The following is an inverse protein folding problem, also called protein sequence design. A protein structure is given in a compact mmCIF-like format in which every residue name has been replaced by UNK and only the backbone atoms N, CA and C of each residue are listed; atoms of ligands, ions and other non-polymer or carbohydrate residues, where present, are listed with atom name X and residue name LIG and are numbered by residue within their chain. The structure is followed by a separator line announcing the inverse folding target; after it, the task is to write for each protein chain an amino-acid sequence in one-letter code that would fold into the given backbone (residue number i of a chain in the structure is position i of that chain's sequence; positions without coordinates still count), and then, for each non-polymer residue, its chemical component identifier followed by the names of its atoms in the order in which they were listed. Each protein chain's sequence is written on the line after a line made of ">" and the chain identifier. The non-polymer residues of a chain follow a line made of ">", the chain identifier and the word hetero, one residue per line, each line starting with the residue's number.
data_IF_914642447666
#
_entry.id   IF_914642447666
#
_cell.length_a   1.000
_cell.length_b   1.000
_cell.length_c   1.000
_cell.angle_alpha   90.00
_cell.angle_beta   90.00
_cell.angle_gamma   90.00
#
_symmetry.space_group_name_H-M   'P 1'
#
loop_
_entity.id
_entity.type
_entity.pdbx_description
1 polymer ?
#
# COMPACT_ATOMS: atom_id res chain seq x y z
N UNK A 1 -8.82 1.27 5.98
CA UNK A 1 -7.89 2.74 5.78
C UNK A 1 -6.85 2.14 5.01
N UNK A 2 -6.44 3.78 3.89
CA UNK A 2 -5.46 3.23 2.18
C UNK A 2 -5.24 4.13 2.15
N UNK A 3 -4.61 4.51 0.56
CA UNK A 3 -3.73 5.34 0.32
C UNK A 3 -4.65 6.17 -0.20
N UNK A 4 -5.06 7.90 -0.05
CA UNK A 4 -5.73 8.78 -0.42
C UNK A 4 -5.52 8.87 -1.88
N UNK A 5 -4.38 8.70 -2.57
CA UNK A 5 -4.13 8.86 -4.16
C UNK A 5 -5.50 7.93 -4.90
N UNK A 6 -5.08 6.34 -4.60
CA UNK A 6 -6.05 5.58 -4.95
C UNK A 6 -7.49 6.12 -4.76
N UNK A 7 -8.25 6.69 -3.53
CA UNK A 7 -9.39 7.07 -3.96
C UNK A 7 -9.84 8.07 -4.51
N UNK A 8 -8.58 9.32 -4.72
CA UNK A 8 -8.74 10.20 -5.49
C UNK A 8 -8.75 10.55 -7.14
N UNK A 9 -8.23 9.10 -7.49
CA UNK A 9 -8.60 8.31 -8.72
C UNK A 9 -9.57 7.90 -9.32
N UNK A 10 -9.89 7.15 -8.18
CA UNK A 10 -11.20 6.23 -8.49
C UNK A 10 -13.01 6.98 -8.33
N UNK A 11 -12.51 7.92 -7.22
CA UNK A 11 -13.75 9.33 -7.27
C UNK A 11 -13.11 9.92 -8.94
N UNK A 12 -12.12 10.18 -9.36
CA UNK A 12 -12.22 11.05 -10.58
C UNK A 12 -13.25 10.06 -11.34
N UNK A 13 -13.00 9.20 -11.52
CA UNK A 13 -13.17 8.27 -12.44
C UNK A 13 -14.80 7.67 -12.66
N UNK A 14 -16.03 8.72 -11.21
CA UNK A 14 -16.91 8.45 -10.71
C UNK A 14 -16.89 6.66 -10.75
N UNK A 15 -16.17 6.28 -10.07
CA UNK A 15 -15.93 4.62 -10.00
C UNK A 15 -16.29 4.57 -7.99
N UNK A 16 -17.49 3.98 -7.73
CA UNK A 16 -17.91 3.74 -6.33
C UNK A 16 -16.71 2.92 -5.53
N UNK A 17 -16.64 3.62 -4.16
CA UNK A 17 -15.73 2.53 -3.31
C UNK A 17 -16.40 2.09 -2.41
N UNK A 18 -16.07 0.82 -1.96
CA UNK A 18 -16.12 -0.18 -1.21
C UNK A 18 -15.21 -0.10 -0.03
N UNK A 19 -15.18 0.20 1.23
CA UNK A 19 -14.18 -0.11 2.16
C UNK A 19 -14.49 -1.37 2.89
N UNK A 20 -13.03 -1.90 2.99
CA UNK A 20 -13.41 -3.58 3.38
C UNK A 20 -11.96 -3.25 4.40
N UNK A 21 -12.42 -3.48 5.74
CA UNK A 21 -11.49 -3.91 7.43
C UNK A 21 -10.70 -4.45 7.11
N UNK A 22 -9.23 -3.91 7.08
CA UNK A 22 -7.83 -5.01 7.23
C UNK A 22 -7.63 -5.16 8.60
N UNK A 23 -7.56 -6.68 8.72
CA UNK A 23 -6.84 -7.60 9.68
C UNK A 23 -5.31 -7.37 9.79
N UNK A 24 -4.74 -8.21 11.02
CA UNK A 24 -3.47 -7.78 11.18
C UNK A 24 -2.25 -8.85 10.36
N UNK A 25 -3.01 -9.53 9.15
CA UNK A 25 -2.55 -10.15 8.04
C UNK A 25 -3.19 -9.94 6.37
N UNK A 26 -3.92 -8.97 6.65
CA UNK A 26 -4.44 -8.47 5.28
C UNK A 26 -6.01 -7.87 5.29
N UNK A 27 -6.21 -7.86 4.20
CA UNK A 27 -7.93 -7.50 4.35
C UNK A 27 -8.58 -8.29 4.68
N UNK A 28 -9.85 -8.10 5.10
CA UNK A 28 -10.81 -9.19 5.68
C UNK A 28 -11.62 -10.03 4.08
N UNK A 29 -10.88 -10.52 4.26
CA UNK A 29 -10.85 -11.78 2.96
C UNK A 29 -12.31 -12.58 2.90
N UNK A 30 -12.66 -12.64 4.26
CA UNK A 30 -14.52 -13.12 4.12
C UNK A 30 -15.20 -12.04 3.20
N UNK A 31 -15.13 -10.70 3.60
CA UNK A 31 -16.04 -9.90 2.80
C UNK A 31 -15.36 -9.67 1.33
N UNK A 32 -14.38 -9.81 1.33
CA UNK A 32 -13.75 -9.55 -0.23
C UNK A 32 -14.49 -10.71 -1.23
N UNK A 33 -14.32 -11.70 -0.63
CA UNK A 33 -14.92 -13.29 -0.88
C UNK A 33 -16.53 -12.99 -1.56
N UNK A 34 -17.43 -12.54 -0.45
CA UNK A 34 -18.28 -12.68 -0.63
C UNK A 34 -18.55 -11.36 -1.92
N UNK A 35 -18.64 -10.09 -1.70
CA UNK A 35 -18.52 -9.09 -2.29
C UNK A 35 -18.11 -9.42 -3.91
N UNK A 36 -16.97 -9.96 -3.90
CA UNK A 36 -15.95 -9.91 -5.07
C UNK A 36 -17.20 -11.03 -6.13
N UNK A 37 -17.09 -12.09 -5.41
CA UNK A 37 -17.83 -13.70 -5.88
C UNK A 37 -19.61 -13.48 -6.26
N UNK A 38 -19.98 -12.50 -5.60
CA UNK A 38 -21.20 -12.19 -5.61
C UNK A 38 -22.08 -11.54 -6.59
N UNK A 39 -21.57 -10.31 -6.77
CA UNK A 39 -21.32 -8.59 -7.74
C UNK A 39 -20.86 -8.50 -8.53
N UNK A 40 -21.21 -8.54 -9.70
CA UNK A 40 -20.89 -8.30 -11.37
C UNK A 40 -20.74 -6.69 -11.67
N UNK A 41 -20.66 -5.63 -11.01
CA UNK A 41 -20.56 -4.51 -10.59
C UNK A 41 -18.90 -4.08 -10.20
N UNK A 42 -18.64 -4.85 -9.48
CA UNK A 42 -17.40 -4.32 -8.47
C UNK A 42 -16.36 -5.28 -9.56
N UNK A 43 -15.50 -4.26 -9.77
CA UNK A 43 -14.24 -4.29 -10.90
C UNK A 43 -13.45 -4.25 -10.47
N UNK A 44 -12.65 -4.43 -9.36
CA UNK A 44 -11.49 -3.88 -8.86
C UNK A 44 -11.04 -3.99 -7.12
N UNK A 45 -10.06 -3.91 -6.82
CA UNK A 45 -9.71 -4.07 -5.51
C UNK A 45 -8.30 -3.65 -5.99
N UNK A 46 -7.71 -2.32 -4.64
CA UNK A 46 -6.66 -1.67 -4.50
C UNK A 46 -6.19 -2.49 -3.40
N UNK A 47 -4.58 -3.68 -3.38
CA UNK A 47 -3.73 -3.75 -2.41
C UNK A 47 -2.67 -2.92 -2.50
N UNK A 48 -2.40 -2.92 -0.79
CA UNK A 48 -0.65 -2.95 -0.60
C UNK A 48 -0.53 -3.79 0.35
N UNK A 49 0.33 -4.62 -0.26
CA UNK A 49 0.21 -6.27 0.62
C UNK A 49 1.56 -5.84 1.33
N UNK A 50 2.79 -4.76 1.25
CA UNK A 50 3.60 -4.93 2.16
C UNK A 50 4.12 -3.57 2.75
N UNK A 51 3.79 -3.29 4.17
CA UNK A 51 4.09 -2.20 4.59
C UNK A 51 2.86 -1.25 4.52
N UNK A 52 1.74 -1.78 4.33
CA UNK A 52 0.37 -1.18 3.92
C UNK A 52 0.19 0.31 4.34
N UNK A 53 -0.13 1.18 3.78
CA UNK A 53 -0.10 2.16 3.96
C UNK A 53 -1.74 2.88 4.25
N UNK A 54 -1.99 3.18 5.58
CA UNK A 54 -0.93 3.84 6.65
C UNK A 54 -0.86 2.91 7.72
N UNK A 55 -1.04 2.02 7.93
CA UNK A 55 -1.02 0.48 8.91
C UNK A 55 0.22 -0.26 9.26
N UNK A 56 0.84 -0.24 8.04
CA UNK A 56 2.04 -1.64 7.87
C UNK A 56 2.13 -2.68 7.95
N UNK A 57 0.98 -3.06 7.67
CA UNK A 57 0.15 -4.62 7.51
C UNK A 57 0.87 -5.70 6.23
N UNK A 58 1.85 -6.32 6.97
CA UNK A 58 2.09 -7.29 5.25
C UNK A 58 1.45 -8.37 5.21
N UNK A 59 0.93 -8.73 3.95
CA UNK A 59 -0.13 -9.99 3.76
C UNK A 59 0.50 -11.21 4.08
N UNK A 60 -0.25 -12.37 4.52
CA UNK A 60 0.30 -13.46 5.06
C UNK A 60 -0.17 -14.19 3.57
N UNK A 61 0.34 -15.43 3.65
CA UNK A 61 0.56 -16.41 2.61
C UNK A 61 -0.43 -16.71 2.09
N UNK A 62 -1.55 -16.80 2.94
CA UNK A 62 -2.99 -17.51 3.29
C UNK A 62 -3.98 -15.96 2.44
N UNK A 63 -3.48 -15.05 2.85
CA UNK A 63 -4.18 -13.91 2.08
C UNK A 63 -3.74 -13.97 0.72
N UNK A 64 -2.27 -13.91 0.53
CA UNK A 64 -2.13 -13.88 -0.66
C UNK A 64 -3.00 -15.08 -1.76
N UNK A 65 -3.13 -16.29 -1.38
CA UNK A 65 -3.52 -17.56 -2.14
C UNK A 65 -5.39 -17.14 -2.04
N UNK A 66 -5.26 -16.71 -1.06
CA UNK A 66 -6.96 -16.09 -1.20
C UNK A 66 -7.68 -15.35 -2.26
N UNK A 67 -6.36 -14.30 -2.44
CA UNK A 67 -6.93 -13.64 -3.22
C UNK A 67 -6.47 -14.10 -4.62
N UNK A 68 -5.18 -15.46 -4.92
CA UNK A 68 -5.19 -15.79 -6.35
C UNK A 68 -6.11 -16.86 -6.31
N UNK A 69 -6.89 -17.16 -5.48
CA UNK A 69 -8.16 -17.97 -5.53
C UNK A 69 -9.71 -17.30 -6.04
N UNK A 70 -9.60 -16.00 -5.43
CA UNK A 70 -10.59 -15.43 -6.21
C UNK A 70 -11.61 -16.50 -7.28
N UNK A 71 -13.11 -15.88 -7.07
CA UNK A 71 -14.12 -16.39 -8.54
C UNK A 71 -14.85 -14.98 -8.52
N UNK A 72 -14.24 -14.08 -9.33
CA UNK A 72 -15.04 -12.80 -9.72
C UNK A 72 -16.24 -13.07 -10.65
N UNK A 73 -17.58 -12.43 -9.82
CA UNK A 73 -18.66 -12.24 -10.84
C UNK A 73 -18.47 -11.25 -12.10
N UNK A 74 -18.03 -10.75 -11.91
CA UNK A 74 -17.08 -9.78 -12.97
C UNK A 74 -16.09 -10.38 -14.17
N UNK A 75 -16.09 -10.66 -15.51
CA UNK A 75 -15.57 -11.12 -16.07
C UNK A 75 -14.17 -10.51 -16.51
N UNK A 76 -14.38 -8.99 -16.51
CA UNK A 76 -13.25 -7.95 -15.94
C UNK A 76 -12.82 -7.49 -14.80
N UNK A 77 -12.52 -7.84 -13.62
CA UNK A 77 -12.41 -7.72 -12.32
C UNK A 77 -11.06 -8.14 -12.53
N UNK A 78 -10.03 -7.06 -11.62
CA UNK A 78 -8.75 -7.20 -11.46
C UNK A 78 -8.32 -6.67 -10.13
N UNK A 79 -7.36 -7.12 -9.79
CA UNK A 79 -6.55 -6.95 -8.69
C UNK A 79 -5.47 -5.94 -8.99
N UNK A 80 -5.26 -4.62 -8.59
CA UNK A 80 -4.26 -4.26 -8.45
C UNK A 80 -3.03 -3.98 -6.98
N UNK A 81 -2.59 -4.61 -7.63
CA UNK A 81 -1.18 -4.93 -6.63
C UNK A 81 0.06 -4.19 -6.45
N UNK A 82 -0.12 -3.09 -5.29
CA UNK A 82 0.91 -1.58 -5.53
C UNK A 82 1.59 -2.19 -4.46
N UNK A 83 3.16 -2.56 -5.00
CA UNK A 83 3.72 -3.20 -4.37
C UNK A 83 5.05 -2.01 -4.06
N UNK A 84 4.50 -0.70 -3.49
CA UNK A 84 4.90 0.16 -3.41
C UNK A 84 6.39 -0.01 -2.29
N UNK A 85 6.09 -0.66 -1.38
CA UNK A 85 7.05 -0.86 -0.41
C UNK A 85 7.80 -2.30 0.20
N UNK A 86 8.18 -2.61 -1.39
CA UNK A 86 8.44 -4.21 -1.08
C UNK A 86 9.94 -4.18 -0.72
N UNK A 87 11.01 -3.13 -0.79
CA UNK A 87 12.31 -3.36 -0.17
C UNK A 87 12.25 -2.33 1.02
N UNK A 88 11.18 -1.76 1.36
CA UNK A 88 11.19 -0.77 2.45
C UNK A 88 11.69 -1.33 3.79
N UNK A 89 12.40 -2.29 4.38
CA UNK A 89 12.47 -2.46 5.82
C UNK A 89 12.88 -1.58 6.45
N UNK A 90 12.33 -1.67 7.92
CA UNK A 90 13.51 -0.55 8.99
C UNK A 90 14.29 -1.98 9.65
N UNK A 91 14.14 -2.96 10.09
CA UNK A 91 14.92 -4.07 10.19
C UNK A 91 15.42 -4.92 9.63
N UNK A 92 16.71 -5.83 9.42
CA UNK A 92 17.94 -6.20 8.40
C UNK A 92 16.81 -7.60 9.26
N UNK A 93 16.65 -7.79 10.19
CA UNK A 93 16.60 -9.38 11.00
C UNK A 93 15.09 -9.91 10.71
N UNK A 94 14.44 -8.77 10.18
CA UNK A 94 12.70 -8.88 10.36
C UNK A 94 12.43 -8.24 9.19
N UNK A 95 12.49 -9.46 7.77
CA UNK A 95 11.90 -8.46 6.64
C UNK A 95 10.97 -9.62 6.43
N UNK A 96 9.56 -9.52 6.34
CA UNK A 96 8.79 -10.59 6.05
C UNK A 96 8.82 -10.59 4.65
N UNK A 97 8.55 -11.40 4.46
CA UNK A 97 8.56 -11.72 2.31
C UNK A 97 7.26 -12.30 1.93
N UNK A 98 6.82 -12.07 1.35
CA UNK A 98 5.59 -12.16 0.98
C UNK A 98 5.41 -13.20 -0.50
N UNK A 99 4.49 -14.05 -0.90
CA UNK A 99 4.11 -14.59 -1.87
C UNK A 99 4.04 -13.93 -3.55
N UNK A 100 4.87 -14.58 -4.39
CA UNK A 100 4.16 -13.59 -5.55
C UNK A 100 3.45 -14.02 -5.76
N UNK A 101 2.16 -12.65 -5.60
CA UNK A 101 1.02 -12.90 -6.72
C UNK A 101 0.46 -13.47 -7.96
N UNK A 102 1.16 -13.21 -8.65
CA UNK A 102 1.16 -13.29 -10.06
C UNK A 102 1.37 -15.04 -10.25
N UNK A 103 2.75 -15.70 -9.98
CA UNK A 103 2.70 -17.20 -9.55
C UNK A 103 2.00 -17.80 -8.58
N UNK A 104 1.07 -17.24 -7.81
CA UNK A 104 -0.22 -17.86 -7.39
C UNK A 104 -1.03 -17.51 -8.54
N UNK A 105 -1.67 -16.84 -8.76
CA UNK A 105 -2.60 -16.51 -9.79
C UNK A 105 -2.45 -17.56 -10.50
N UNK A 106 -1.60 -17.67 -11.72
CA UNK A 106 -0.84 -18.62 -12.23
C UNK A 106 -1.27 -20.25 -11.94
N UNK A 107 -0.92 -20.83 -10.72
CA UNK A 107 -1.27 -21.75 -9.91
C UNK A 107 -2.58 -22.07 -9.84
N UNK A 108 -3.30 -21.27 -9.43
CA UNK A 108 -4.63 -21.19 -9.09
C UNK A 108 -6.01 -21.38 -9.98
N UNK A 109 -5.26 -21.05 -11.36
CA UNK A 109 -5.83 -20.96 -13.03
C UNK A 109 -6.15 -19.59 -13.25
N UNK A 110 -5.72 -18.56 -12.59
CA UNK A 110 -6.34 -17.44 -12.58
C UNK A 110 -5.25 -16.11 -12.91
N UNK A 111 -4.31 -16.61 -13.90
CA UNK A 111 -3.25 -15.49 -14.25
C UNK A 111 -3.42 -14.41 -14.81
N UNK A 112 -4.99 -13.67 -15.31
CA UNK A 112 -5.41 -12.68 -15.82
C UNK A 112 -5.64 -12.04 -14.67
N UNK A 113 -5.87 -12.10 -13.31
CA UNK A 113 -6.35 -11.09 -12.35
C UNK A 113 -5.81 -10.46 -11.84
N UNK A 114 -4.26 -10.46 -12.32
CA UNK A 114 -3.34 -9.06 -11.48
C UNK A 114 -2.91 -8.38 -12.35
N UNK A 115 -2.85 -6.87 -11.76
CA UNK A 115 -1.58 -5.96 -12.10
C UNK A 115 -0.82 -5.60 -10.84
N UNK A 116 0.31 -5.92 -11.24
CA UNK A 116 1.10 -5.60 -10.01
C UNK A 116 2.03 -4.61 -10.69
N UNK A 117 2.35 -3.65 -9.98
CA UNK A 117 3.02 -2.16 -9.97
C UNK A 117 3.96 -2.00 -8.78
N UNK A 118 5.53 -1.84 -9.38
CA UNK A 118 6.69 -1.08 -8.46
C UNK A 118 7.02 0.16 -9.16
N UNK A 119 7.27 0.91 -8.38
CA UNK A 119 8.39 2.13 -8.06
C UNK A 119 9.32 2.52 -7.56
N UNK A 120 10.43 3.17 -8.21
CA UNK A 120 11.37 3.76 -7.41
C UNK A 120 11.70 5.31 -6.86
N UNK A 121 10.22 5.69 -6.62
CA UNK A 121 9.97 7.32 -6.21
C UNK A 121 9.98 7.53 -4.55
N UNK A 122 9.79 6.08 -4.36
CA UNK A 122 10.40 6.17 -2.44
C UNK A 122 11.70 5.33 -2.46
N UNK A 123 12.67 5.14 -3.61
CA UNK A 123 13.64 4.66 -3.27
C UNK A 123 15.26 5.28 -3.48
N UNK A 124 14.75 6.35 -4.80
CA UNK A 124 15.43 7.46 -5.70
C UNK A 124 14.94 8.57 -5.13
N UNK A 125 14.53 9.49 -6.37
CA UNK A 125 14.28 10.49 -6.12
C UNK A 125 12.73 10.63 -6.28
N UNK A 126 11.72 11.58 -5.54
CA UNK A 126 10.87 12.01 -5.71
C UNK A 126 10.21 12.77 -7.24
N UNK A 127 9.38 12.43 -7.96
CA UNK A 127 9.50 13.27 -9.54
C UNK A 127 10.62 12.65 -10.75
N UNK A 128 11.61 11.97 -9.95
CA UNK A 128 12.58 11.25 -10.71
C UNK A 128 12.50 9.41 -10.58
N UNK A 129 11.20 8.80 -10.80
CA UNK A 129 11.53 7.68 -10.33
C UNK A 129 11.11 6.81 -11.25
N UNK A 130 11.38 5.59 -11.78
CA UNK A 130 10.90 4.63 -12.59
C UNK A 130 9.83 4.19 -11.66
N UNK A 131 8.77 3.18 -12.87
CA UNK A 131 7.60 2.34 -12.41
C UNK A 131 7.90 1.77 -13.52
N UNK A 132 7.28 0.01 -12.92
CA UNK A 132 7.27 -1.40 -13.46
C UNK A 132 5.87 -1.84 -13.35
N UNK A 133 5.46 -2.18 -14.42
CA UNK A 133 4.28 -3.01 -14.58
C UNK A 133 4.64 -4.56 -14.41
N UNK A 134 4.29 -5.42 -14.01
CA UNK A 134 3.93 -6.92 -13.97
C UNK A 134 2.30 -7.43 -14.21
N UNK A 135 2.47 -8.66 -14.90
CA UNK A 135 0.93 -8.84 -15.52
C UNK A 135 1.09 -10.33 -16.26
N UNK A 136 0.14 -11.25 -16.52
CA UNK A 136 -0.24 -11.95 -17.66
C UNK A 136 0.38 -11.16 -19.13
N UNK A 137 0.85 -12.25 -19.87
CA UNK A 137 1.24 -12.17 -21.24
C UNK A 137 -0.28 -11.32 -22.00
N UNK A 138 -1.29 -11.81 -21.59
CA UNK A 138 -2.47 -11.40 -22.12
C UNK A 138 -2.87 -10.05 -22.25
N UNK A 139 -3.06 -9.58 -20.56
CA UNK A 139 -3.38 -8.23 -19.99
C UNK A 139 -2.34 -7.09 -20.37
N UNK A 140 -0.67 -7.77 -20.63
CA UNK A 140 0.16 -7.18 -21.20
C UNK A 140 -0.13 -6.44 -22.09
N UNK A 141 -0.88 -7.09 -23.76
CA UNK A 141 -0.90 -6.77 -25.11
C UNK A 141 -2.10 -5.50 -24.56
N UNK A 142 -2.73 -5.85 -24.06
CA UNK A 142 -4.04 -4.48 -23.62
C UNK A 142 -3.52 -3.53 -23.20
N UNK A 143 -2.66 -3.47 -22.25
CA UNK A 143 -1.65 -2.43 -21.65
C UNK A 143 -0.74 -1.53 -22.59
N UNK A 144 -0.43 -2.55 -23.66
CA UNK A 144 0.39 -2.31 -24.57
C UNK A 144 -0.10 -1.20 -25.34
N UNK A 145 -1.22 -1.69 -26.19
CA UNK A 145 -2.42 -1.19 -26.69
C UNK A 145 -2.47 0.54 -26.06
N UNK A 146 -2.88 0.70 -25.02
CA UNK A 146 -3.02 2.10 -24.05
C UNK A 146 -1.90 2.70 -23.92
N UNK A 147 -0.60 2.19 -23.68
CA UNK A 147 0.49 2.58 -23.38
C UNK A 147 1.28 3.56 -24.66
N UNK A 148 0.92 2.98 -25.73
CA UNK A 148 1.77 3.25 -27.38
C UNK A 148 0.39 4.40 -27.70
N UNK A 149 -0.16 4.69 -27.40
CA UNK A 149 -1.02 5.80 -27.68
C UNK A 149 -0.63 6.88 -26.37
N UNK A 150 -0.49 6.46 -25.49
CA UNK A 150 0.18 7.29 -24.64
C UNK A 150 0.88 8.54 -24.36
N UNK A 151 2.11 7.54 -24.88
CA UNK A 151 3.44 7.71 -24.92
C UNK A 151 4.18 7.29 -26.16
N UNK A 152 4.95 7.57 -26.88
CA UNK A 152 6.05 7.41 -27.73
C UNK A 152 7.21 6.49 -27.30
N UNK A 153 7.72 6.97 -26.03
CA UNK A 153 8.67 6.13 -25.41
C UNK A 153 8.95 7.14 -24.10
N UNK A 154 9.73 5.89 -23.12
CA UNK A 154 9.89 6.56 -22.08
C UNK A 154 11.29 7.37 -21.53
N UNK A 155 11.49 7.84 -20.53
CA UNK A 155 13.09 8.63 -20.21
C UNK A 155 14.13 8.00 -20.19
N UNK A 156 14.53 7.28 -20.93
CA UNK A 156 15.56 6.26 -21.19
C UNK A 156 16.99 6.51 -20.31
N UNK A 157 17.30 8.29 -20.20
CA UNK A 157 18.27 8.70 -19.47
C UNK A 157 17.81 8.66 -17.96
N UNK A 158 16.78 8.57 -17.65
CA UNK A 158 16.25 8.59 -16.19
C UNK A 158 16.35 7.01 -16.06
N UNK A 159 15.84 5.81 -16.89
CA UNK A 159 16.03 4.44 -16.76
C UNK A 159 17.29 4.13 -16.60
N UNK A 160 18.32 5.01 -17.55
CA UNK A 160 19.93 4.97 -17.53
C UNK A 160 20.61 5.43 -16.17
N UNK A 161 19.93 6.01 -15.81
CA UNK A 161 20.73 6.72 -14.31
C UNK A 161 20.59 5.75 -13.14
N UNK A 162 19.31 5.15 -13.38
CA UNK A 162 19.03 4.71 -11.96
C UNK A 162 19.82 3.03 -12.37
N UNK A 163 19.76 2.20 -13.49
CA UNK A 163 20.60 1.63 -13.96
C UNK A 163 21.90 1.74 -13.23
N UNK A 164 22.52 2.89 -13.61
CA UNK A 164 24.13 3.05 -13.44
C UNK A 164 23.96 3.28 -11.92
N UNK A 165 23.27 3.69 -11.17
CA UNK A 165 22.84 4.10 -9.70
C UNK A 165 23.27 2.42 -8.98
N UNK A 166 22.20 1.84 -9.22
CA UNK A 166 21.95 0.83 -8.50
C UNK A 166 22.55 -0.37 -9.13
N UNK A 167 23.32 -0.57 -9.89
CA UNK A 167 24.08 -1.69 -10.80
C UNK A 167 23.33 -3.18 -10.91
N UNK A 168 22.98 -2.99 -10.13
CA UNK A 168 22.21 -4.23 -9.85
C UNK A 168 21.21 -4.62 -8.15
N UNK A 169 20.93 -5.65 -7.86
CA UNK A 169 19.81 -5.74 -6.44
C UNK A 169 20.25 -5.54 -5.24
N UNK A 170 21.87 -5.88 -5.17
CA UNK A 170 22.50 -6.02 -4.07
C UNK A 170 22.74 -4.33 -3.84
N UNK A 171 22.73 -3.62 -5.01
CA UNK A 171 23.48 -2.26 -4.79
C UNK A 171 21.92 -1.77 -4.58
N UNK A 172 20.96 -1.76 -4.99
CA UNK A 172 19.61 -1.80 -4.71
C UNK A 172 19.30 -1.73 -3.19
N UNK A 173 20.12 -2.82 -2.40
CA UNK A 173 19.27 -3.60 -1.35
C UNK A 173 20.45 -2.63 -0.11
N UNK A 174 22.01 -2.51 -0.50
CA UNK A 174 22.91 -1.57 -0.13
C UNK A 174 22.50 -0.31 0.34
N UNK A 175 21.86 0.22 -0.65
CA UNK A 175 20.87 1.60 -1.15
C UNK A 175 19.83 1.25 0.34
N UNK A 176 18.73 1.00 0.09
CA UNK A 176 17.78 0.37 0.93
C UNK A 176 17.99 0.21 2.65
N UNK A 177 19.31 -0.36 3.23
CA UNK A 177 19.58 -0.36 4.35
C UNK A 177 19.78 0.87 4.55
N UNK A 178 20.59 2.05 3.94
CA UNK A 178 20.95 3.34 4.37
C UNK A 178 19.90 4.23 4.74
N UNK A 179 18.68 4.18 3.54
CA UNK A 179 17.42 4.68 4.10
C UNK A 179 16.77 3.80 5.52
N UNK A 180 16.96 2.56 5.31
CA UNK A 180 16.54 2.00 6.94
C UNK A 180 17.23 2.75 8.16
N UNK A 181 18.73 2.79 7.86
CA UNK A 181 19.58 3.41 8.86
C UNK A 181 18.84 5.00 9.22
N UNK A 182 18.58 5.91 8.49
CA UNK A 182 17.74 7.04 9.04
C UNK A 182 16.60 7.21 9.55
N UNK A 183 15.69 6.49 8.74
CA UNK A 183 14.34 6.15 9.29
C UNK A 183 13.80 5.31 10.44
N UNK A 184 14.73 4.41 10.97
CA UNK A 184 14.41 3.53 12.18
C UNK A 184 14.91 4.14 13.02
N UNK A 185 15.49 4.85 13.54
CA UNK A 185 15.90 5.86 14.70
C UNK A 185 14.26 6.39 14.62
N UNK A 186 13.48 7.27 14.04
CA UNK A 186 12.26 8.29 13.97
C UNK A 186 11.46 7.40 14.22
N UNK A 187 10.85 5.94 13.66
CA UNK A 187 9.68 5.39 13.91
C UNK A 187 10.42 4.59 16.00
N UNK A 188 11.37 4.60 15.84
CA UNK A 188 11.68 4.43 17.38
C UNK A 188 11.44 5.40 18.46
N UNK A 189 11.55 5.95 18.24
CA UNK A 189 11.16 8.02 18.81
C UNK A 189 9.76 8.35 18.95
N UNK A 190 9.08 8.00 17.99
CA UNK A 190 7.56 8.13 17.61
C UNK A 190 6.68 7.13 18.78
N UNK A 191 7.21 5.72 18.11
CA UNK A 191 6.50 4.26 19.03
C UNK A 191 7.01 4.34 20.41
N UNK A 192 8.21 4.92 21.23
CA UNK A 192 9.07 4.84 22.40
C UNK A 192 8.14 5.94 23.28
N UNK A 193 7.68 7.41 22.61
CA UNK A 193 7.01 8.04 23.30
C UNK A 193 5.29 7.51 23.38
N UNK A 194 5.28 7.41 22.33
CA UNK A 194 2.84 6.57 22.26
C UNK A 194 3.55 5.39 23.52
N UNK A 195 4.27 4.47 23.52
CA UNK A 195 4.74 3.72 24.51
C UNK A 195 4.22 4.20 26.31
N UNK A 196 5.34 5.06 26.11
CA UNK A 196 5.86 5.46 27.50
C UNK A 196 4.62 6.63 28.20
N UNK A 197 3.50 7.27 26.99
CA UNK A 197 2.96 8.27 27.28
C UNK A 197 1.51 8.11 27.26
N UNK A 198 1.22 6.62 26.54
CA UNK A 198 -0.36 6.27 26.01
C UNK A 198 -0.66 4.79 26.11
N UNK A 199 0.57 4.03 27.02
CA UNK A 199 -0.11 3.05 26.52
C UNK A 199 -0.39 2.57 28.39
N UNK A 200 -1.73 1.84 27.98
CA UNK A 200 -2.92 1.32 29.35
C UNK A 200 -3.82 2.55 29.48
N UNK A 201 -3.66 3.73 28.99
CA UNK A 201 -4.35 5.17 29.29
C UNK A 201 -6.23 4.50 28.60
N UNK A 202 -6.09 4.06 27.64
CA UNK A 202 -6.62 3.47 26.64
C UNK A 202 -7.65 4.43 25.83
N UNK A 203 -6.54 5.58 25.37
CA UNK A 203 -6.92 6.97 24.87
C UNK A 203 -6.91 6.57 22.98
N UNK A 204 -5.78 5.68 22.80
CA UNK A 204 -5.53 4.91 21.74
C UNK A 204 -4.66 3.78 21.99
N UNK A 205 -4.70 3.30 20.12
CA UNK A 205 -3.72 2.09 19.78
C UNK A 205 -3.17 2.19 18.95
N UNK A 206 -2.43 2.15 18.83
CA UNK A 206 -1.23 2.16 17.15
C UNK A 206 -0.20 1.17 16.72
N UNK A 207 0.07 0.98 15.46
CA UNK A 207 0.40 -0.46 14.85
C UNK A 207 2.66 -0.34 15.24
N UNK A 208 3.33 -1.27 15.27
CA UNK A 208 4.50 -1.09 15.53
C UNK A 208 5.02 -2.15 13.93
N UNK A 209 5.01 -0.73 12.95
CA UNK A 209 5.35 -2.19 11.57
C UNK A 209 7.30 -1.92 11.21
N UNK A 210 7.46 -3.09 10.53
CA UNK A 210 8.54 -3.19 10.58
C UNK A 210 9.40 -3.01 9.05
N UNK A 211 8.66 -2.02 8.79
CA UNK A 211 9.09 -1.23 7.51
C UNK A 211 7.84 -0.27 7.13
N UNK A 212 8.25 0.35 5.78
CA UNK A 212 7.10 1.24 4.89
C UNK A 212 7.55 2.97 5.52
N UNK A 213 6.78 3.81 5.61
CA UNK A 213 6.80 5.09 6.26
C UNK A 213 5.71 5.41 6.88
N UNK A 214 5.13 5.30 7.46
CA UNK A 214 3.81 5.30 8.34
C UNK A 214 3.60 4.36 9.37
N UNK A 215 3.40 5.32 10.54
CA UNK A 215 2.73 4.38 12.09
C UNK A 215 1.13 4.68 12.00
N UNK A 216 0.16 3.68 11.90
CA UNK A 216 -1.24 4.13 12.09
C UNK A 216 -1.23 4.26 13.85
N UNK A 217 -2.32 5.27 13.93
CA UNK A 217 -2.67 5.67 15.30
C UNK A 217 -4.50 5.76 15.00
N UNK A 218 -4.68 4.75 15.96
CA UNK A 218 -6.19 4.63 16.05
C UNK A 218 -6.70 5.55 17.54
N UNK A 219 -7.42 6.84 17.79
CA UNK A 219 -7.56 7.47 19.05
C UNK A 219 -9.20 6.38 19.38
N UNK A 220 -9.74 6.96 20.20
CA UNK A 220 -11.41 6.87 20.92
C UNK A 220 -11.94 7.58 19.53
N UNK A 221 -12.96 7.07 19.53
CA UNK A 221 -14.22 7.31 18.15
C UNK A 221 -14.67 8.99 18.39
N UNK A 222 -14.62 9.38 17.44
CA UNK A 222 -15.19 10.88 17.36
C UNK A 222 -13.98 11.80 17.28
N UNK A 223 -12.28 11.08 17.85
CA UNK A 223 -11.88 12.30 18.94
C UNK A 223 -10.23 12.37 17.22
N UNK A 224 -10.35 11.29 16.15
CA UNK A 224 -8.66 11.68 15.35
C UNK A 224 -8.94 13.09 15.06
N UNK A 225 -9.86 13.96 14.23
CA UNK A 225 -9.95 15.08 13.50
C UNK A 225 -9.56 16.26 14.62
N UNK A 226 -9.85 16.21 15.87
CA UNK A 226 -9.73 17.01 17.08
C UNK A 226 -8.31 16.88 17.80
N UNK A 227 -7.89 15.73 17.73
CA UNK A 227 -6.05 15.51 17.93
C UNK A 227 -5.60 16.46 16.75
N UNK A 228 -5.84 15.69 15.46
CA UNK A 228 -5.23 16.24 14.41
C UNK A 228 -5.02 18.49 14.21
N UNK A 229 -6.40 18.63 14.84
CA UNK A 229 -6.37 20.31 15.08
C UNK A 229 -5.47 19.98 15.99
N UNK A 230 -5.65 20.07 17.12
CA UNK A 230 -4.22 19.90 19.13
C UNK A 230 -3.12 19.88 18.10
N UNK A 231 -2.45 18.72 17.54
CA UNK A 231 -0.99 18.99 16.80
C UNK A 231 -0.99 19.83 16.18
N UNK A 232 -1.55 20.62 15.09
CA UNK A 232 -1.38 21.64 14.64
C UNK A 232 -0.97 22.71 15.23
N UNK A 233 -1.97 23.33 16.08
CA UNK A 233 -1.80 23.82 17.36
C UNK A 233 -0.65 24.18 18.35
N UNK A 234 -0.26 22.95 18.32
CA UNK A 234 1.37 22.47 18.85
C UNK A 234 2.13 22.69 17.60
N UNK A 235 2.06 22.96 16.61
CA UNK A 235 3.20 23.24 15.61
C UNK A 235 3.92 21.72 15.27
N UNK A 236 2.42 20.97 14.91
CA UNK A 236 2.77 19.25 14.01
C UNK A 236 1.51 19.13 13.37
N UNK A 237 2.05 19.62 11.97
CA UNK A 237 1.40 19.20 10.57
C UNK A 237 1.22 17.16 10.46
N UNK A 238 0.13 16.75 10.83
CA UNK A 238 -0.29 15.60 10.19
C UNK A 238 -1.20 16.20 8.99
N UNK A 239 -1.05 14.67 8.42
CA UNK A 239 -2.25 14.02 7.39
C UNK A 239 -3.81 14.43 7.67
N UNK A 240 -4.62 15.18 7.08
CA UNK A 240 -5.94 15.49 7.53
C UNK A 240 -6.39 14.37 7.98
N UNK A 241 -7.40 14.48 9.27
CA UNK A 241 -8.29 13.20 9.65
C UNK A 241 -8.96 12.84 8.77
N UNK A 242 -9.35 11.12 8.74
CA UNK A 242 -10.75 11.10 7.03
C UNK A 242 -9.79 10.34 6.04
N UNK A 243 -8.73 11.27 5.32
CA UNK A 243 -7.83 11.07 4.18
C UNK A 243 -7.01 9.86 3.92
N UNK A 244 -7.10 8.44 4.95
CA UNK A 244 -6.72 7.31 5.04
C UNK A 244 -7.99 5.84 4.19
N UNK A 245 -9.61 7.23 3.93
CA UNK A 245 -10.96 6.67 3.77
C UNK A 245 -10.76 6.85 2.47
N UNK A 246 -12.07 5.77 1.92
CA UNK A 246 -12.81 6.53 0.97
C UNK A 246 -13.61 8.00 0.73
N UNK A 247 -13.30 8.79 -0.05
CA UNK A 247 -14.31 10.43 0.19
C UNK A 247 -13.40 11.08 1.18
N UNK A 248 -13.22 10.63 2.00
CA UNK A 248 -12.38 11.44 3.16
C UNK A 248 -13.15 10.86 4.22
N UNK A 249 -13.71 9.99 4.15
CA UNK A 249 -14.68 9.55 5.18
C UNK A 249 -14.15 8.51 6.06
N UNK A 250 -13.47 8.81 7.37
CA UNK A 250 -13.43 7.35 8.29
C UNK A 250 -14.98 7.62 9.14
N UNK A 251 -15.34 6.81 8.74
CA UNK A 251 -16.70 6.11 10.16
C UNK A 251 -16.74 5.98 11.69
N UNK A 252 -15.34 6.53 12.00
CA UNK A 252 -15.19 6.01 13.55
C UNK A 252 -14.76 7.45 14.12
N UNK A 253 -14.00 8.44 12.96
CA UNK A 253 -13.26 8.91 13.40
C UNK A 253 -11.66 8.97 14.36
N UNK A 254 -11.67 7.92 13.88
CA UNK A 254 -10.01 7.19 14.85
C UNK A 254 -8.72 7.73 14.23
N UNK A 255 -8.97 7.04 13.08
CA UNK A 255 -7.48 6.89 12.14
C UNK A 255 -6.55 8.20 11.92
N UNK A 256 -5.81 8.03 12.34
CA UNK A 256 -4.67 9.19 12.12
C UNK A 256 -3.05 8.73 11.73
N UNK A 257 -2.79 9.03 10.72
CA UNK A 257 -1.45 8.82 9.80
C UNK A 257 -0.53 9.74 10.39
N UNK A 258 0.52 8.63 11.25
CA UNK A 258 1.67 9.12 11.85
C UNK A 258 2.98 9.04 10.66
#
# INVERSE_FOLDING_TARGET
>A
PGYDRHFAITERFGIEMINIPMNDDGPDMDLVEELVNSDSAIKGIWCVPKYSNPQGVCYSDETVRRFANLKPAADDFRIYWDNAYAIHHLYEDNQPEILDIISECKKAGNPDLVYEFASTSKVSFSGAGIAALATSPANLEDVKKQLTIQTIGYDKLNQLRHARFFKNLDGLKAHMKKHANEMRPKFEIVLDILEKELAGTGTGTWTKPLGGYFISFDSMEGCAKKIVEKCREAGVVLTNAGATFPYGNDPNDTNIRI
#
